data_IF_866785818896
#
_entry.id   IF_866785818896
#
_cell.length_a   1.000
_cell.length_b   1.000
_cell.length_c   1.000
_cell.angle_alpha   90.00
_cell.angle_beta   90.00
_cell.angle_gamma   90.00
#
_symmetry.space_group_name_H-M   'P 1'
#
loop_
_entity.id
_entity.type
_entity.pdbx_description
1 polymer ?
#
# COMPACT_ATOMS: atom_id res chain seq x y z
N UNK A 1 6.46 -8.36 13.48
CA UNK A 1 5.46 -7.97 15.46
C UNK A 1 4.31 -7.02 14.59
N UNK A 2 4.58 -5.59 14.08
CA UNK A 2 3.52 -4.95 13.80
C UNK A 2 2.62 -5.36 12.72
N UNK A 3 3.14 -6.29 11.87
CA UNK A 3 2.95 -6.35 10.24
C UNK A 3 1.95 -7.70 10.45
N UNK A 4 2.18 -8.79 11.83
CA UNK A 4 1.38 -9.71 11.88
C UNK A 4 -0.03 -9.10 12.60
N UNK A 5 0.29 -8.18 13.73
CA UNK A 5 -0.83 -7.52 13.97
C UNK A 5 -1.78 -7.21 13.10
N UNK A 6 -1.10 -6.16 12.41
CA UNK A 6 -1.95 -5.52 11.07
C UNK A 6 -3.05 -6.18 10.35
N UNK A 7 -2.18 -7.62 9.83
CA UNK A 7 -3.26 -8.68 9.37
C UNK A 7 -4.08 -8.96 10.24
N UNK A 8 -4.08 -9.39 11.40
CA UNK A 8 -5.13 -9.63 12.27
C UNK A 8 -6.48 -8.84 12.63
N UNK A 9 -5.53 -7.48 12.43
CA UNK A 9 -6.70 -6.57 12.39
C UNK A 9 -7.65 -6.57 11.09
N UNK A 10 -6.85 -6.34 10.03
CA UNK A 10 -7.41 -6.55 8.63
C UNK A 10 -8.67 -7.91 8.76
N UNK A 11 -8.55 -8.40 9.25
CA UNK A 11 -9.49 -10.02 9.43
C UNK A 11 -10.50 -9.82 10.09
N UNK A 12 -10.36 -9.24 11.30
CA UNK A 12 -11.03 -8.87 12.41
C UNK A 12 -12.28 -7.34 11.81
N UNK A 13 -11.70 -6.79 10.03
CA UNK A 13 -12.53 -5.82 9.80
C UNK A 13 -13.23 -6.63 8.32
N UNK A 14 -12.85 -7.65 8.48
CA UNK A 14 -14.01 -8.55 7.45
C UNK A 14 -12.93 -8.94 6.54
N UNK A 15 -11.54 -8.88 6.36
CA UNK A 15 -10.82 -9.26 5.11
C UNK A 15 -10.46 -10.45 4.82
N UNK A 16 -10.21 -11.23 3.94
CA UNK A 16 -9.75 -12.93 3.76
C UNK A 16 -8.14 -12.33 3.28
N UNK A 17 -7.45 -12.91 4.44
CA UNK A 17 -5.72 -12.80 4.02
C UNK A 17 -5.39 -14.36 3.86
N UNK A 18 -5.93 -15.51 4.11
CA UNK A 18 -5.26 -16.46 4.08
C UNK A 18 -4.84 -17.26 5.46
N UNK A 19 -4.11 -18.03 5.23
CA UNK A 19 -2.93 -18.58 6.31
C UNK A 19 -1.67 -17.57 6.75
N UNK A 20 -1.79 -16.59 7.36
CA UNK A 20 -0.52 -16.38 7.97
C UNK A 20 -0.39 -16.83 9.51
N UNK A 21 1.40 -16.67 9.99
CA UNK A 21 1.92 -17.03 11.13
C UNK A 21 2.14 -15.92 11.55
N UNK A 22 2.69 -15.43 13.00
CA UNK A 22 4.11 -14.89 13.11
C UNK A 22 5.00 -15.29 13.04
N UNK A 23 5.98 -14.64 12.97
CA UNK A 23 7.22 -15.20 12.46
C UNK A 23 8.20 -16.32 13.49
N UNK A 24 7.48 -16.17 14.95
CA UNK A 24 8.31 -16.90 16.27
C UNK A 24 7.07 -18.01 16.35
N UNK A 25 5.73 -18.33 15.76
CA UNK A 25 5.27 -19.54 16.20
C UNK A 25 6.30 -20.87 15.61
N UNK A 26 5.62 -21.78 16.57
CA UNK A 26 6.13 -23.72 16.09
C UNK A 26 5.45 -23.69 14.71
N UNK A 27 4.42 -23.00 13.86
CA UNK A 27 4.02 -23.05 12.98
C UNK A 27 4.71 -22.35 11.95
N UNK A 28 5.23 -21.48 12.12
CA UNK A 28 6.02 -21.00 10.93
C UNK A 28 7.62 -21.31 10.94
N UNK A 29 7.86 -22.16 12.45
CA UNK A 29 9.05 -22.64 12.40
C UNK A 29 9.41 -23.26 11.23
N UNK A 30 8.45 -24.56 11.34
CA UNK A 30 8.58 -25.62 10.26
C UNK A 30 8.14 -25.22 8.98
N UNK A 31 7.45 -23.90 8.28
CA UNK A 31 7.70 -23.36 6.92
C UNK A 31 8.90 -22.90 6.50
N UNK A 32 9.74 -22.48 7.57
CA UNK A 32 11.07 -21.70 7.72
C UNK A 32 11.47 -22.73 6.96
N UNK A 33 11.68 -23.89 7.55
CA UNK A 33 12.50 -25.76 7.88
C UNK A 33 12.26 -26.03 6.08
N UNK A 34 11.14 -25.49 5.61
CA UNK A 34 11.15 -25.87 4.20
C UNK A 34 11.46 -24.86 3.11
N UNK A 35 11.78 -24.10 3.28
CA UNK A 35 12.75 -23.27 2.60
C UNK A 35 11.36 -21.98 1.16
N UNK A 36 10.46 -22.74 1.28
CA UNK A 36 9.14 -22.27 0.62
C UNK A 36 8.38 -21.56 1.51
N UNK A 37 8.52 -19.82 1.47
CA UNK A 37 7.50 -19.44 2.09
C UNK A 37 7.75 -17.82 1.34
N UNK A 38 6.44 -17.10 1.85
CA UNK A 38 6.36 -15.41 1.36
C UNK A 38 6.77 -14.68 2.32
N UNK A 39 7.80 -13.93 3.33
CA UNK A 39 8.16 -13.28 4.38
C UNK A 39 7.61 -11.58 4.72
N UNK A 40 7.21 -11.52 5.40
CA UNK A 40 6.29 -9.79 5.03
C UNK A 40 7.58 -9.17 6.42
N UNK A 41 8.45 -8.20 5.65
CA UNK A 41 8.72 -6.90 6.68
C UNK A 41 8.37 -5.76 6.29
N UNK A 42 8.17 -4.61 6.94
CA UNK A 42 8.86 -3.33 7.47
C UNK A 42 9.92 -2.70 6.44
N UNK A 43 9.26 -1.98 5.41
CA UNK A 43 10.68 -1.38 4.01
C UNK A 43 11.53 -0.79 5.34
N UNK A 44 11.18 -0.33 6.62
CA UNK A 44 13.02 0.16 7.79
C UNK A 44 13.18 -0.69 8.25
N UNK A 45 13.02 -2.19 7.74
CA UNK A 45 13.60 -3.43 8.50
C UNK A 45 15.20 -3.67 7.77
N UNK A 46 15.83 -3.00 8.82
CA UNK A 46 17.32 -3.26 8.61
C UNK A 46 17.80 -4.74 8.35
N UNK A 47 17.13 -5.81 7.80
CA UNK A 47 17.44 -6.99 7.64
C UNK A 47 18.58 -7.34 6.53
N UNK A 48 19.73 -6.98 6.84
CA UNK A 48 20.63 -7.20 4.93
C UNK A 48 20.52 -8.46 4.69
N UNK A 49 19.51 -8.89 3.57
CA UNK A 49 19.13 -9.57 2.75
C UNK A 49 20.86 -10.43 2.50
N UNK A 50 20.86 -11.03 3.56
CA UNK A 50 22.68 -12.00 3.09
C UNK A 50 21.76 -13.20 3.36
N UNK A 51 20.71 -13.40 2.93
CA UNK A 51 19.75 -14.83 2.42
C UNK A 51 19.50 -15.35 1.20
N UNK A 52 19.29 -16.15 0.57
CA UNK A 52 19.21 -17.13 -0.29
C UNK A 52 18.11 -16.37 -1.22
N UNK A 53 17.25 -15.83 -0.65
CA UNK A 53 15.95 -15.35 -1.31
C UNK A 53 15.70 -14.78 -2.24
N UNK A 54 14.97 -14.12 -3.04
CA UNK A 54 14.35 -12.78 -3.83
C UNK A 54 13.47 -11.41 -3.01
N UNK A 55 13.66 -10.87 -3.11
CA UNK A 55 13.87 -9.85 -2.38
C UNK A 55 12.81 -8.61 -3.09
N UNK A 56 11.63 -8.68 -2.83
CA UNK A 56 10.83 -7.52 -3.63
C UNK A 56 10.06 -6.33 -2.85
N UNK A 57 10.49 -5.16 -2.96
CA UNK A 57 10.41 -4.58 -2.68
C UNK A 57 9.20 -3.20 -3.17
N UNK A 58 7.76 -2.77 -2.52
CA UNK A 58 6.86 -2.34 -3.06
C UNK A 58 6.81 -0.92 -2.64
N UNK A 59 7.14 -0.43 -3.64
CA UNK A 59 6.67 1.51 -3.49
C UNK A 59 5.84 2.04 -4.29
N UNK A 60 5.31 3.04 -3.61
CA UNK A 60 4.71 4.06 -4.62
C UNK A 60 4.87 4.69 -5.30
N UNK A 61 6.44 4.88 -5.24
CA UNK A 61 6.89 5.58 -6.70
C UNK A 61 7.24 5.25 -7.85
N UNK A 62 6.63 5.64 -8.31
CA UNK A 62 6.33 5.91 -10.02
C UNK A 62 7.47 5.57 -10.98
N UNK A 63 7.80 4.93 -12.04
CA UNK A 63 8.83 4.87 -13.17
C UNK A 63 8.10 3.96 -14.11
N UNK A 64 9.23 4.22 -15.32
CA UNK A 64 8.70 4.39 -16.90
C UNK A 64 8.60 2.88 -17.01
N UNK A 65 8.39 1.76 -15.67
CA UNK A 65 8.08 0.38 -16.06
C UNK A 65 7.27 -0.27 -14.71
N UNK A 66 6.99 -0.96 -14.87
CA UNK A 66 6.03 -1.72 -13.78
C UNK A 66 7.23 -2.36 -12.26
N UNK A 67 8.31 -2.72 -12.66
CA UNK A 67 9.39 -2.76 -11.63
C UNK A 67 10.73 -2.69 -12.35
N UNK A 68 11.58 -2.66 -11.48
CA UNK A 68 13.17 -2.04 -12.04
C UNK A 68 13.98 -3.43 -10.74
N UNK A 69 15.07 -3.83 -11.39
CA UNK A 69 15.80 -4.57 -10.94
C UNK A 69 17.39 -3.37 -9.90
N UNK A 70 17.22 -4.01 -8.82
CA UNK A 70 18.18 -3.04 -7.67
C UNK A 70 19.37 -4.05 -7.43
N UNK A 71 19.50 -5.04 -7.99
CA UNK A 71 20.63 -6.05 -7.68
C UNK A 71 20.34 -7.67 -7.75
N UNK A 72 21.20 -8.00 -7.41
CA UNK A 72 21.18 -9.32 -7.51
C UNK A 72 19.82 -10.36 -6.70
N UNK A 73 19.18 -11.02 -7.08
CA UNK A 73 18.05 -11.14 -6.50
C UNK A 73 16.74 -10.42 -6.09
N UNK A 74 16.89 -8.73 -5.97
CA UNK A 74 16.58 -7.39 -5.29
C UNK A 74 15.86 -6.57 -6.76
N UNK A 75 14.59 -6.88 -6.41
CA UNK A 75 13.34 -6.01 -7.26
C UNK A 75 12.67 -4.86 -6.79
N UNK A 76 12.21 -3.73 -7.30
CA UNK A 76 11.61 -2.63 -6.89
C UNK A 76 10.15 -3.10 -7.96
N UNK A 77 8.92 -2.80 -7.20
CA UNK A 77 7.78 -2.85 -7.67
C UNK A 77 6.87 -1.38 -7.36
N UNK A 78 6.41 -0.86 -8.71
CA UNK A 78 5.33 0.25 -8.20
C UNK A 78 4.18 -0.34 -8.16
N UNK A 79 3.97 -0.09 -6.40
CA UNK A 79 2.95 -0.49 -6.25
C UNK A 79 2.22 0.33 -4.86
N UNK A 80 1.52 1.17 -5.42
CA UNK A 80 1.19 2.27 -4.42
C UNK A 80 -0.02 1.92 -3.16
N UNK A 81 -0.59 2.10 -2.44
CA UNK A 81 -1.33 1.81 -1.40
C UNK A 81 -2.09 3.19 -1.43
N UNK A 82 -1.42 4.38 -2.05
CA UNK A 82 -2.60 5.11 -2.36
C UNK A 82 -3.98 4.78 -3.52
N UNK A 83 -5.15 5.25 -3.40
CA UNK A 83 -5.88 5.28 -4.52
C UNK A 83 -5.83 6.11 -5.71
N UNK A 84 -6.12 5.34 -6.89
CA UNK A 84 -5.99 6.46 -8.16
C UNK A 84 -7.64 7.54 -8.15
N UNK A 85 -6.59 7.79 -9.64
CA UNK A 85 -8.20 9.10 -9.77
C UNK A 85 -9.33 8.98 -9.43
N UNK A 86 -9.56 7.59 -10.30
CA UNK A 86 -10.98 7.33 -10.34
C UNK A 86 -11.40 6.63 -8.57
N UNK A 87 -11.00 5.71 -7.96
CA UNK A 87 -10.84 5.34 -6.82
C UNK A 87 -11.09 5.95 -5.34
N UNK A 88 -10.43 7.90 -6.19
CA UNK A 88 -10.72 9.22 -4.97
C UNK A 88 -11.87 9.61 -5.34
N UNK A 89 -12.05 9.51 -6.55
CA UNK A 89 -13.76 10.26 -6.88
C UNK A 89 -14.61 8.93 -6.69
N UNK A 90 -14.65 7.92 -6.95
CA UNK A 90 -15.81 7.24 -6.38
C UNK A 90 -16.03 6.35 -4.49
N UNK A 91 -14.64 6.68 -4.00
CA UNK A 91 -14.67 6.89 -2.80
C UNK A 91 -15.90 8.52 -2.05
N UNK A 92 -15.20 9.33 -2.93
CA UNK A 92 -15.63 10.46 -2.14
C UNK A 92 -17.19 10.51 -2.71
N UNK A 93 -17.59 10.19 -3.76
CA UNK A 93 -19.27 10.43 -3.97
C UNK A 93 -19.75 9.35 -3.31
N UNK A 94 -19.53 8.06 -2.90
CA UNK A 94 -20.11 7.24 -2.22
C UNK A 94 -19.87 7.54 -0.85
N UNK A 95 -18.93 8.66 -0.24
CA UNK A 95 -18.77 9.04 1.21
C UNK A 95 -20.24 10.01 1.42
N UNK A 96 -20.94 10.92 0.47
CA UNK A 96 -21.53 11.86 -0.40
C UNK A 96 -21.24 12.77 1.54
N UNK A 97 -20.27 13.49 1.57
CA UNK A 97 -19.89 14.33 1.91
C UNK A 97 -20.24 16.24 2.21
N UNK A 98 -20.45 16.83 3.19
CA UNK A 98 -20.72 18.11 2.92
C UNK A 98 -20.09 18.87 2.26
N UNK A 99 -18.66 18.93 2.73
CA UNK A 99 -17.44 19.40 2.04
C UNK A 99 -16.46 18.39 2.08
N UNK A 100 -15.37 19.06 0.94
CA UNK A 100 -14.30 18.14 0.53
C UNK A 100 -13.07 19.22 1.07
N UNK A 101 -12.18 19.03 1.57
CA UNK A 101 -10.74 19.60 1.80
C UNK A 101 -9.61 18.59 1.15
N UNK A 102 -9.07 19.48 0.17
CA UNK A 102 -8.07 18.39 -0.92
C UNK A 102 -6.86 19.15 -0.18
N UNK A 103 -5.78 18.03 0.30
CA UNK A 103 -4.20 18.23 0.84
C UNK A 103 -3.90 18.79 -0.04
N UNK A 104 -3.05 19.41 -0.80
CA UNK A 104 -1.85 19.46 -1.83
C UNK A 104 -0.35 19.42 -1.85
N UNK A 105 -0.15 19.37 -0.10
CA UNK A 105 1.30 19.17 0.08
C UNK A 105 2.23 18.19 -0.25
N UNK A 106 1.66 17.22 -1.41
CA UNK A 106 2.06 16.36 -1.88
C UNK A 106 1.61 15.74 -2.99
N UNK A 107 1.32 16.71 -3.84
CA UNK A 107 0.59 16.91 -5.00
C UNK A 107 0.58 17.72 -5.90
N UNK A 108 0.77 18.12 -7.12
CA UNK A 108 0.73 19.08 -8.10
C UNK A 108 -0.86 19.25 -8.72
N UNK A 109 -1.60 18.25 -8.51
CA UNK A 109 -2.97 18.00 -9.53
C UNK A 109 -4.21 18.36 -8.36
N UNK A 110 -4.10 18.73 -6.77
CA UNK A 110 -5.50 19.06 -6.22
C UNK A 110 -5.84 19.96 -6.51
N UNK A 111 -5.85 20.79 -7.42
CA UNK A 111 -6.68 22.09 -8.65
C UNK A 111 -7.45 21.30 -9.24
N UNK A 112 -6.89 20.54 -10.26
CA UNK A 112 -7.92 19.97 -11.22
C UNK A 112 -8.88 18.76 -10.18
N UNK A 113 -8.29 18.44 -9.58
CA UNK A 113 -9.43 17.32 -8.61
C UNK A 113 -10.26 17.84 -7.67
N UNK A 114 -9.98 18.90 -7.23
CA UNK A 114 -11.42 20.31 -6.66
C UNK A 114 -12.41 20.76 -8.07
N UNK A 115 -11.92 21.03 -8.79
CA UNK A 115 -12.28 21.03 -10.04
C UNK A 115 -13.29 20.26 -10.76
N UNK A 116 -12.52 19.28 -10.99
CA UNK A 116 -13.43 17.95 -11.06
C UNK A 116 -14.69 17.51 -10.73
N UNK A 117 -14.76 17.44 -8.82
CA UNK A 117 -15.23 17.02 -8.14
C UNK A 117 -16.70 17.96 -7.93
N UNK A 118 -16.45 19.54 -8.42
CA UNK A 118 -17.24 20.52 -8.52
C UNK A 118 -18.07 20.23 -9.66
N UNK A 119 -17.40 20.40 -10.93
CA UNK A 119 -18.16 20.49 -12.15
C UNK A 119 -18.80 18.91 -12.36
N UNK A 120 -18.33 18.16 -12.14
CA UNK A 120 -19.12 16.64 -12.18
C UNK A 120 -19.50 15.55 -11.40
N UNK A 121 -19.54 16.88 -9.91
CA UNK A 121 -20.68 16.22 -9.08
C UNK A 121 -21.24 16.53 -8.36
N UNK A 122 -21.12 18.37 -8.51
CA UNK A 122 -21.66 19.23 -7.62
C UNK A 122 -21.32 19.21 -6.44
N UNK A 123 -19.86 18.36 -5.74
CA UNK A 123 -19.33 18.78 -4.97
C UNK A 123 -18.91 20.26 -4.23
N UNK A 124 -19.12 20.31 -3.00
CA UNK A 124 -18.29 21.94 -2.34
C UNK A 124 -17.26 20.89 -1.66
N UNK A 125 -15.81 21.49 -2.62
CA UNK A 125 -14.50 20.80 -2.47
C UNK A 125 -13.80 22.56 -2.50
N UNK A 126 -12.75 22.15 -1.66
CA UNK A 126 -11.64 23.40 -1.29
C UNK A 126 -10.34 22.83 -1.24
N UNK A 127 -9.27 23.64 -2.33
CA UNK A 127 -7.97 23.11 -2.38
C UNK A 127 -7.32 23.48 -0.58
N UNK A 128 -6.51 22.96 0.19
CA UNK A 128 -5.58 23.59 1.31
C UNK A 128 -4.40 23.94 0.47
N UNK A 129 -4.10 25.29 1.26
CA UNK A 129 -2.67 25.81 1.10
C UNK A 129 -1.35 24.55 1.21
#
# INVERSE_FOLDING_TARGET
HKEYLLAKAAEKAGLRLGSFFHERSEEAEEIIRGRWYIHFHHMNARKKSNGCGSHVVLSGWEFSKPFKRLGQRRWLVAFSDHADFNGLVDYVVRARPRKVLVNNSRSTYGELFVEYLRRKHGIDAYLLP
#
